data_IF_878019005953
#
_entry.id   IF_878019005953
#
_cell.length_a   1.000
_cell.length_b   1.000
_cell.length_c   1.000
_cell.angle_alpha   90.00
_cell.angle_beta   90.00
_cell.angle_gamma   90.00
#
_symmetry.space_group_name_H-M   'P 1'
#
loop_
_entity.id
_entity.type
_entity.pdbx_description
1 polymer ?
#
# COMPACT_ATOMS: atom_id res chain seq x y z
N UNK A 1 -1.57 46.02 -0.21
CA UNK A 1 -1.46 45.00 1.63
C UNK A 1 -0.56 44.15 1.38
N UNK A 2 0.87 44.11 2.10
CA UNK A 2 2.08 43.62 2.25
C UNK A 2 1.96 41.72 2.18
N UNK A 3 2.58 41.41 2.38
CA UNK A 3 2.10 39.52 2.31
C UNK A 3 3.54 39.64 3.39
N UNK A 4 4.39 40.34 3.92
CA UNK A 4 5.44 40.36 4.61
C UNK A 4 5.86 40.72 6.36
N UNK A 5 4.35 40.23 6.70
CA UNK A 5 4.33 40.35 8.48
C UNK A 5 3.68 38.45 8.93
N UNK A 6 4.05 37.77 8.95
CA UNK A 6 4.15 36.48 9.69
C UNK A 6 5.58 36.65 10.20
N UNK A 7 5.69 35.71 11.52
CA UNK A 7 6.66 35.59 12.34
C UNK A 7 7.40 34.12 11.82
N UNK A 8 8.79 34.07 11.90
CA UNK A 8 9.56 33.79 10.81
C UNK A 8 10.16 32.15 12.06
N UNK A 9 9.46 31.69 12.87
CA UNK A 9 9.85 30.86 13.87
C UNK A 9 9.33 29.73 14.24
N UNK A 10 8.57 29.29 13.01
CA UNK A 10 7.84 28.02 12.96
C UNK A 10 8.31 27.22 11.52
N UNK A 11 9.40 27.62 10.90
CA UNK A 11 10.13 27.00 9.66
C UNK A 11 11.60 26.13 10.58
N UNK A 12 11.44 25.46 11.49
CA UNK A 12 12.67 24.90 11.98
C UNK A 12 12.22 23.22 11.84
N UNK A 13 12.99 22.42 10.76
CA UNK A 13 12.67 20.93 10.26
C UNK A 13 13.73 20.54 8.72
N UNK A 14 14.95 20.46 8.94
CA UNK A 14 16.06 20.29 8.25
C UNK A 14 15.17 20.72 6.50
N UNK A 15 16.95 20.26 5.85
CA UNK A 15 17.01 20.35 4.14
C UNK A 15 15.98 19.53 3.42
N UNK A 16 16.24 19.04 2.10
CA UNK A 16 15.24 18.34 1.39
C UNK A 16 15.53 17.39 2.40
N UNK A 17 14.52 16.53 2.05
CA UNK A 17 13.65 15.16 2.39
C UNK A 17 14.90 14.13 2.27
N UNK A 18 15.70 13.09 2.92
CA UNK A 18 16.24 12.08 2.94
C UNK A 18 16.05 11.36 2.30
N UNK A 19 16.13 10.62 1.11
CA UNK A 19 15.41 9.65 0.27
C UNK A 19 15.89 8.23 0.96
N UNK A 20 16.21 8.12 1.84
CA UNK A 20 16.56 6.71 2.65
C UNK A 20 15.30 6.79 3.48
N UNK A 21 15.50 8.00 4.48
CA UNK A 21 14.04 8.47 5.50
C UNK A 21 13.13 8.41 4.91
N UNK A 22 12.60 8.99 3.61
CA UNK A 22 11.37 8.46 2.74
C UNK A 22 10.91 6.86 2.40
N UNK A 23 12.27 6.23 1.76
CA UNK A 23 12.08 4.82 2.20
C UNK A 23 11.83 3.82 3.19
N UNK A 24 12.23 4.24 4.27
CA UNK A 24 12.15 3.55 5.29
C UNK A 24 10.67 4.01 6.02
N UNK A 25 10.16 5.38 6.15
CA UNK A 25 9.15 5.40 6.54
C UNK A 25 8.04 4.98 6.14
N UNK A 26 7.98 4.66 4.82
CA UNK A 26 7.15 4.38 3.48
C UNK A 26 7.21 2.54 3.51
N UNK A 27 8.89 1.86 4.32
CA UNK A 27 8.31 0.41 4.48
C UNK A 27 7.49 0.09 5.64
N UNK A 28 7.69 1.34 6.74
CA UNK A 28 7.27 0.77 8.17
C UNK A 28 5.75 0.95 7.85
N UNK A 29 4.93 2.30 7.20
CA UNK A 29 3.78 1.98 6.95
C UNK A 29 3.52 1.05 5.97
N UNK A 30 3.70 0.32 5.16
CA UNK A 30 3.56 -0.89 4.45
C UNK A 30 3.51 -1.96 5.34
N UNK A 31 4.24 -2.56 6.18
CA UNK A 31 4.76 -3.54 7.50
C UNK A 31 3.31 -2.71 8.37
N UNK A 32 2.89 -2.00 8.81
CA UNK A 32 1.73 -1.65 10.04
C UNK A 32 0.77 -1.69 9.03
N UNK A 33 0.78 -1.46 7.68
CA UNK A 33 -0.56 -1.97 7.13
C UNK A 33 -1.02 -3.30 6.93
N UNK A 34 -0.22 -4.40 6.25
CA UNK A 34 0.34 -5.19 5.68
C UNK A 34 -1.27 -6.22 6.51
N UNK A 35 -1.05 -6.01 7.63
CA UNK A 35 -1.65 -7.44 8.05
C UNK A 35 -3.50 -7.56 7.48
N UNK A 36 -3.92 -6.52 7.22
CA UNK A 36 -5.52 -6.11 6.98
C UNK A 36 -5.90 -7.02 5.43
N UNK A 37 -4.60 -7.71 4.62
CA UNK A 37 -4.60 -8.53 3.71
C UNK A 37 -4.89 -9.70 3.84
N UNK A 38 -4.58 -10.47 4.93
CA UNK A 38 -3.95 -11.74 5.41
C UNK A 38 -4.70 -12.07 6.77
N UNK A 39 -5.02 -11.48 7.45
CA UNK A 39 -5.98 -11.92 8.56
C UNK A 39 -7.81 -11.97 8.79
N UNK A 40 -8.50 -13.11 9.04
CA UNK A 40 -9.57 -13.96 8.60
C UNK A 40 -10.33 -13.03 8.85
N UNK A 41 -10.52 -11.82 9.95
CA UNK A 41 -11.39 -11.19 10.13
C UNK A 41 -11.95 -10.28 9.02
N UNK A 42 -10.98 -10.14 8.08
CA UNK A 42 -11.12 -9.44 6.86
C UNK A 42 -12.48 -10.63 6.09
N UNK A 43 -12.11 -11.63 5.89
CA UNK A 43 -12.31 -12.49 5.02
C UNK A 43 -14.29 -13.19 5.87
N UNK A 44 -13.74 -13.08 7.26
CA UNK A 44 -15.25 -13.05 8.17
C UNK A 44 -15.92 -11.95 7.81
N UNK A 45 -15.53 -10.76 7.70
CA UNK A 45 -16.73 -9.22 7.42
C UNK A 45 -17.22 -9.55 6.06
N UNK A 46 -16.40 -10.24 5.03
CA UNK A 46 -16.83 -10.12 3.70
C UNK A 46 -17.78 -11.00 3.63
N UNK A 47 -18.11 -12.24 4.41
CA UNK A 47 -18.72 -13.07 4.38
C UNK A 47 -20.34 -13.16 5.16
N UNK A 48 -20.21 -11.60 5.74
CA UNK A 48 -21.85 -11.14 6.14
C UNK A 48 -22.41 -10.72 4.54
N UNK A 49 -21.69 -10.50 3.95
CA UNK A 49 -22.38 -9.45 2.32
C UNK A 49 -22.58 -11.04 1.48
N UNK A 50 -22.55 -12.12 2.43
CA UNK A 50 -22.31 -13.11 0.42
C UNK A 50 -21.08 -13.42 -0.18
N UNK A 51 -20.51 -12.18 0.27
CA UNK A 51 -18.77 -12.58 -0.62
C UNK A 51 -17.60 -13.50 0.04
N UNK A 52 -17.96 -14.79 -0.34
CA UNK A 52 -16.20 -15.45 0.23
C UNK A 52 -15.59 -15.64 -0.45
N UNK A 53 -15.49 -15.24 -1.60
CA UNK A 53 -14.02 -15.32 -2.48
C UNK A 53 -13.31 -14.06 -2.13
N UNK A 54 -11.96 -14.58 -1.88
CA UNK A 54 -11.12 -13.73 -1.30
C UNK A 54 -10.66 -12.85 -2.72
N UNK A 55 -10.62 -12.38 -3.86
CA UNK A 55 -10.16 -11.67 -5.11
C UNK A 55 -11.15 -10.57 -4.64
N UNK A 56 -12.87 -11.02 -4.60
CA UNK A 56 -13.38 -9.63 -5.31
C UNK A 56 -13.48 -9.35 -3.78
N UNK A 57 -13.28 -9.66 -2.66
CA UNK A 57 -13.63 -9.20 -1.16
C UNK A 57 -12.60 -8.26 -0.92
N UNK A 58 -10.82 -8.64 -0.80
CA UNK A 58 -9.92 -8.01 -1.40
C UNK A 58 -9.76 -6.63 -2.48
N UNK A 59 -10.63 -6.23 -3.55
CA UNK A 59 -11.35 -5.55 -4.27
C UNK A 59 -11.72 -4.39 -3.70
N UNK A 60 -13.08 -4.84 -3.26
CA UNK A 60 -14.46 -4.48 -2.86
C UNK A 60 -13.78 -3.67 -1.28
N UNK A 61 -13.03 -3.87 -0.53
CA UNK A 61 -12.22 -3.61 0.58
C UNK A 61 -11.77 -2.17 0.24
N UNK A 62 -10.73 -2.65 -0.37
CA UNK A 62 -9.91 -1.71 -1.14
C UNK A 62 -10.25 -0.67 -1.93
N UNK A 63 -11.18 -0.99 -2.44
CA UNK A 63 -11.69 0.07 -3.73
C UNK A 63 -13.07 1.08 -2.62
N UNK A 64 -13.50 0.45 -1.85
CA UNK A 64 -14.49 0.79 -1.09
C UNK A 64 -15.03 2.64 -0.84
N UNK A 65 -13.88 3.31 -0.59
CA UNK A 65 -13.47 4.38 -0.28
C UNK A 65 -13.69 5.24 -1.46
N UNK A 66 -13.84 4.83 -2.96
CA UNK A 66 -13.66 5.31 -4.39
C UNK A 66 -15.15 5.35 -4.43
N UNK A 67 -16.33 4.71 -3.73
CA UNK A 67 -17.53 4.58 -4.08
C UNK A 67 -17.92 3.18 -4.94
N UNK A 68 -19.16 3.66 -5.32
CA UNK A 68 -19.59 2.48 -6.53
C UNK A 68 -18.77 3.06 -7.78
N UNK A 69 -17.99 2.28 -7.99
CA UNK A 69 -17.25 2.31 -9.44
C UNK A 69 -17.18 0.98 -9.97
N UNK A 70 -17.16 1.44 -11.35
CA UNK A 70 -16.93 0.01 -12.02
C UNK A 70 -15.77 -0.86 -11.93
N UNK A 71 -16.01 -2.03 -12.62
CA UNK A 71 -14.71 -2.82 -12.40
C UNK A 71 -13.06 -2.11 -13.29
N UNK A 72 -13.50 -1.54 -13.97
CA UNK A 72 -12.68 -1.16 -15.41
C UNK A 72 -12.03 0.23 -14.34
N UNK A 73 -12.49 0.98 -13.77
CA UNK A 73 -11.65 2.41 -12.54
C UNK A 73 -10.94 1.38 -11.48
N UNK A 74 -11.53 0.39 -11.02
CA UNK A 74 -10.91 -0.14 -10.07
C UNK A 74 -9.74 -0.97 -11.00
N UNK A 75 -9.79 -1.05 -11.98
CA UNK A 75 -8.33 -2.13 -12.55
C UNK A 75 -7.63 -1.06 -13.09
N UNK A 76 -8.18 0.56 -13.52
CA UNK A 76 -6.93 1.57 -13.58
C UNK A 76 -6.18 1.50 -12.13
N UNK A 77 -6.53 1.83 -11.22
CA UNK A 77 -6.17 1.87 -9.68
C UNK A 77 -5.20 0.56 -9.62
N UNK A 78 -5.39 -0.57 -9.91
CA UNK A 78 -5.43 -1.66 -9.25
C UNK A 78 -3.73 -1.94 -10.53
N UNK A 79 -3.09 -1.36 -10.82
CA UNK A 79 -1.97 -1.59 -11.80
C UNK A 79 -1.50 -2.97 -12.41
N UNK A 80 -1.14 -3.78 -10.99
CA UNK A 80 -0.70 -4.99 -11.68
C UNK A 80 -1.97 -6.42 -11.66
N UNK A 81 -3.12 -6.16 -11.19
CA UNK A 81 -4.10 -7.00 -11.76
C UNK A 81 -4.51 -7.16 -12.84
N UNK A 82 -4.58 -8.43 -13.46
CA UNK A 82 -5.05 -8.59 -14.54
C UNK A 82 -6.73 -8.20 -15.03
N UNK A 83 -7.13 -7.85 -16.35
CA UNK A 83 -8.47 -7.43 -16.09
C UNK A 83 -9.24 -8.81 -16.03
N UNK A 84 -8.87 -10.11 -16.23
CA UNK A 84 -9.99 -11.07 -15.40
C UNK A 84 -9.99 -11.32 -14.08
N UNK A 85 -8.72 -10.97 -13.09
CA UNK A 85 -9.01 -10.86 -11.35
C UNK A 85 -9.87 -10.02 -11.27
N UNK A 86 -9.66 -8.07 -11.88
CA UNK A 86 -10.61 -7.26 -11.48
C UNK A 86 -11.96 -7.57 -11.67
N UNK A 87 -12.35 -7.88 -12.83
CA UNK A 87 -13.87 -8.41 -13.46
C UNK A 87 -14.06 -9.51 -12.34
N UNK A 88 -13.70 -10.28 -11.29
CA UNK A 88 -14.39 -10.97 -10.28
C UNK A 88 -15.24 -9.93 -9.65
N UNK A 89 -14.99 -8.47 -9.36
CA UNK A 89 -15.46 -7.58 -8.09
C UNK A 89 -16.87 -7.48 -8.99
N UNK A 90 -17.32 -7.81 -9.97
CA UNK A 90 -18.49 -7.83 -10.46
C UNK A 90 -20.21 -8.24 -9.57
N UNK A 91 -20.57 -7.33 -9.28
CA UNK A 91 -21.62 -7.83 -8.18
C UNK A 91 -21.95 -6.92 -6.87
N UNK A 92 -20.14 -7.19 -6.40
CA UNK A 92 -19.96 -6.47 -4.89
C UNK A 92 -20.71 -5.23 -4.42
N UNK A 93 -20.62 -4.46 -4.94
CA UNK A 93 -21.72 -3.49 -4.57
C UNK A 93 -23.24 -3.58 -4.61
N UNK A 94 -24.02 -4.47 -5.26
CA UNK A 94 -25.21 -4.84 -5.24
C UNK A 94 -25.19 -5.92 -3.57
N UNK A 95 -24.27 -6.44 -3.41
CA UNK A 95 -23.88 -7.00 -2.28
C UNK A 95 -23.98 -6.45 -0.53
N UNK A 96 -23.47 -5.12 -1.17
CA UNK A 96 -23.63 -4.11 -0.10
C UNK A 96 -22.48 -2.88 -0.49
N UNK A 97 -23.57 -1.71 -0.14
CA UNK A 97 -22.90 -0.26 -0.45
C UNK A 97 -21.43 -0.35 -0.29
N UNK A 98 -20.59 0.47 -0.58
CA UNK A 98 -19.38 1.17 -0.36
C UNK A 98 -19.37 1.63 0.95
N UNK A 99 -19.87 2.36 2.05
CA UNK A 99 -20.14 2.62 2.87
C UNK A 99 -20.52 1.61 3.86
N UNK A 100 -20.85 0.40 3.76
CA UNK A 100 -21.22 -1.42 4.56
C UNK A 100 -19.46 -1.82 4.55
N UNK A 101 -19.13 -1.84 3.21
CA UNK A 101 -17.74 -2.14 3.22
C UNK A 101 -16.54 -1.57 3.82
N UNK A 102 -16.92 -0.44 3.74
CA UNK A 102 -16.00 0.82 4.76
C UNK A 102 -15.66 0.32 6.10
N UNK A 103 -17.11 0.55 6.68
CA UNK A 103 -17.54 -0.10 7.73
C UNK A 103 -16.64 -1.47 8.66
N UNK A 104 -17.02 -2.51 7.41
CA UNK A 104 -16.81 -3.92 7.54
C UNK A 104 -14.64 -3.80 7.62
N UNK A 105 -14.38 -2.58 6.66
CA UNK A 105 -12.70 -2.69 7.16
C UNK A 105 -12.25 -2.06 7.92
N UNK A 106 -12.97 -1.14 8.77
CA UNK A 106 -12.39 -0.92 10.30
C UNK A 106 -13.00 -1.50 11.07
N UNK A 107 -14.30 -2.51 11.54
CA UNK A 107 -14.65 -3.46 12.21
C UNK A 107 -13.20 -4.98 11.99
N UNK A 108 -12.72 -5.01 10.87
CA UNK A 108 -11.81 -5.88 10.52
C UNK A 108 -10.64 -5.96 11.48
N UNK A 109 -10.24 -4.83 11.08
CA UNK A 109 -9.11 -4.00 11.44
C UNK A 109 -8.49 -4.04 12.71
N UNK A 110 -10.01 -3.30 13.52
CA UNK A 110 -10.15 -3.31 14.84
C UNK A 110 -10.43 -4.38 15.74
N UNK A 111 -10.60 -5.43 15.51
CA UNK A 111 -11.04 -6.79 15.56
C UNK A 111 -9.46 -7.28 15.72
N UNK A 112 -8.72 -7.62 14.43
CA UNK A 112 -7.56 -8.19 14.32
C UNK A 112 -6.43 -7.41 14.89
N UNK A 113 -6.24 -6.11 15.27
CA UNK A 113 -5.54 -5.50 16.35
C UNK A 113 -5.97 -6.12 18.03
N UNK A 114 -7.07 -5.71 18.56
CA UNK A 114 -7.43 -6.42 19.29
C UNK A 114 -7.09 -7.88 20.07
N UNK A 115 -7.02 -8.48 18.73
CA UNK A 115 -6.62 -9.77 18.94
C UNK A 115 -5.30 -10.34 19.21
N UNK A 116 -4.64 -9.60 18.29
CA UNK A 116 -3.22 -9.93 18.57
C UNK A 116 -2.28 -8.98 20.00
N UNK A 117 -3.51 -8.33 20.09
CA UNK A 117 -2.80 -7.10 21.35
C UNK A 117 -2.14 -5.64 21.47
N UNK A 118 -2.39 -5.36 20.11
CA UNK A 118 -1.83 -4.34 19.72
C UNK A 118 -2.03 -3.14 20.29
N UNK A 119 -0.78 -2.89 21.51
CA UNK A 119 -0.77 -2.00 22.47
C UNK A 119 0.19 -0.76 21.79
N UNK A 120 -0.76 1.00 21.59
CA UNK A 120 0.72 1.87 21.87
C UNK A 120 0.02 2.78 22.50
N UNK A 121 0.88 2.82 23.74
CA UNK A 121 0.24 3.57 25.05
C UNK A 121 0.10 4.99 24.95
N UNK A 122 -0.74 5.68 25.08
CA UNK A 122 -1.71 6.76 24.69
C UNK A 122 -1.07 8.35 24.32
N UNK A 123 0.21 8.39 25.07
CA UNK A 123 1.46 9.31 24.47
C UNK A 123 1.85 8.82 23.12
N UNK A 124 2.30 7.54 22.93
CA UNK A 124 2.59 6.95 21.56
C UNK A 124 1.05 7.08 20.24
N UNK A 125 0.21 7.07 20.61
CA UNK A 125 -0.67 6.98 19.86
C UNK A 125 -1.19 8.49 19.22
N UNK A 126 -1.09 9.50 20.66
CA UNK A 126 -1.36 10.70 20.29
C UNK A 126 0.29 11.69 19.40
N UNK A 127 1.46 11.27 19.48
CA UNK A 127 2.37 11.68 18.93
C UNK A 127 2.08 11.04 17.72
N UNK A 128 2.01 10.12 17.19
CA UNK A 128 1.88 9.48 15.94
C UNK A 128 0.37 10.12 15.55
N UNK A 129 -0.83 10.76 15.99
CA UNK A 129 -1.51 11.02 15.34
C UNK A 129 -0.96 12.73 14.72
N UNK A 130 -0.12 13.38 15.66
CA UNK A 130 0.16 14.54 15.47
C UNK A 130 1.40 15.11 14.39
N UNK A 131 2.19 13.88 14.19
CA UNK A 131 2.94 14.07 13.21
C UNK A 131 2.02 13.20 12.19
N UNK A 132 1.31 12.57 11.53
CA UNK A 132 0.29 11.67 10.77
C UNK A 132 -0.39 12.78 10.09
N UNK A 133 -1.22 13.52 10.77
CA UNK A 133 -2.67 14.35 10.58
C UNK A 133 -2.14 15.50 9.65
N UNK A 134 -0.86 16.14 10.00
CA UNK A 134 -0.34 17.23 8.82
C UNK A 134 0.03 16.85 7.17
N UNK A 135 0.87 15.65 7.52
CA UNK A 135 1.01 15.08 6.25
C UNK A 135 -0.10 14.84 5.25
N UNK A 136 -1.26 14.05 6.12
CA UNK A 136 -2.32 13.94 5.48
C UNK A 136 -3.25 15.08 5.02
N UNK A 137 -2.85 15.87 6.00
CA UNK A 137 -3.98 17.26 5.70
C UNK A 137 -3.38 17.67 4.55
N UNK A 138 -2.08 17.84 4.44
CA UNK A 138 -1.38 19.29 3.24
C UNK A 138 -1.00 18.21 2.23
N UNK A 139 -1.29 17.16 2.24
CA UNK A 139 -0.86 15.92 0.78
C UNK A 139 -1.83 17.01 -0.31
N UNK A 140 -0.79 16.84 -1.38
CA UNK A 140 -1.62 16.94 -3.08
C UNK A 140 -2.18 15.49 -3.42
N UNK A 141 -3.26 15.32 -3.58
CA UNK A 141 -3.69 14.21 -4.12
C UNK A 141 -3.92 14.21 -5.40
N UNK A 142 -3.49 15.04 -6.20
CA UNK A 142 -3.95 15.29 -7.91
C UNK A 142 -3.15 14.24 -8.22
N UNK A 143 -4.02 13.28 -9.39
CA UNK A 143 -3.24 11.70 -9.70
C UNK A 143 -3.20 10.95 -8.67
N UNK A 144 -3.53 11.16 -7.55
CA UNK A 144 -3.42 9.88 -6.36
C UNK A 144 -4.82 9.59 -5.70
N UNK A 145 -5.51 8.97 -6.92
CA UNK A 145 -7.25 8.26 -6.43
C UNK A 145 -7.21 7.30 -5.45
N UNK A 146 -6.12 6.34 -5.18
CA UNK A 146 -6.57 5.73 -4.21
C UNK A 146 -6.50 6.35 -2.83
N UNK A 147 -5.25 7.02 -2.29
CA UNK A 147 -4.99 8.27 -1.24
C UNK A 147 -6.08 9.25 -1.19
N UNK A 148 -7.15 9.96 -2.46
CA UNK A 148 -7.74 10.58 -1.93
C UNK A 148 -8.97 10.18 -1.90
N UNK A 149 -9.45 8.67 -2.44
CA UNK A 149 -10.58 8.49 -2.00
C UNK A 149 -10.50 7.69 -0.29
N UNK A 150 -9.44 7.41 0.23
CA UNK A 150 -8.94 6.73 2.21
C UNK A 150 -9.58 8.09 2.36
N UNK A 151 -8.72 9.49 2.00
CA UNK A 151 -8.47 10.47 2.66
C UNK A 151 -9.92 11.36 2.54
N UNK A 152 -10.74 11.04 2.19
CA UNK A 152 -12.45 11.66 2.54
C UNK A 152 -13.23 10.97 3.40
N UNK A 153 -12.68 9.42 3.95
CA UNK A 153 -13.52 8.76 4.63
C UNK A 153 -13.69 9.43 6.14
N UNK A 154 -14.64 9.65 6.67
CA UNK A 154 -14.72 10.00 7.71
C UNK A 154 -13.94 9.07 8.67
N UNK A 155 -13.25 9.80 9.61
CA UNK A 155 -11.98 8.77 10.72
C UNK A 155 -13.07 7.54 11.63
N UNK A 156 -12.81 6.67 11.98
CA UNK A 156 -14.12 5.31 13.42
C UNK A 156 -13.49 6.45 14.45
N UNK A 157 -14.05 6.25 15.26
CA UNK A 157 -13.78 6.65 16.84
C UNK A 157 -12.99 5.71 17.72
N UNK A 158 -12.74 4.81 17.42
CA UNK A 158 -11.38 3.93 17.66
C UNK A 158 -10.76 4.85 17.62
N UNK A 159 -9.23 5.31 18.39
CA UNK A 159 -8.31 5.94 17.73
C UNK A 159 -7.39 5.27 16.93
N UNK A 160 -6.80 3.99 17.52
CA UNK A 160 -5.82 3.40 17.13
C UNK A 160 -6.53 2.75 15.53
N UNK A 161 -7.32 2.55 15.16
CA UNK A 161 -8.18 2.64 13.73
C UNK A 161 -8.43 3.68 13.23
N UNK A 162 -8.40 5.01 13.54
CA UNK A 162 -8.01 5.74 12.91
C UNK A 162 -6.42 5.92 12.61
N UNK A 163 -6.10 6.05 13.66
CA UNK A 163 -4.50 6.11 13.20
C UNK A 163 -4.14 5.14 11.94
N UNK A 164 -4.62 3.86 12.28
CA UNK A 164 -4.81 2.99 10.82
C UNK A 164 -4.82 3.64 9.76
N UNK A 165 -6.07 4.18 9.33
CA UNK A 165 -7.06 4.51 8.68
C UNK A 165 -5.68 5.85 7.89
N UNK A 166 -4.78 6.47 8.98
CA UNK A 166 -4.14 7.78 8.19
C UNK A 166 -3.09 6.85 7.88
N UNK A 167 -2.70 5.48 8.20
CA UNK A 167 -1.49 4.73 7.50
C UNK A 167 -1.27 4.34 6.35
N UNK A 168 -3.13 4.37 6.19
CA UNK A 168 -3.75 3.72 4.52
C UNK A 168 -4.04 5.05 3.87
N UNK A 169 -4.11 6.57 4.02
CA UNK A 169 -3.68 6.78 3.23
C UNK A 169 -2.09 7.20 2.54
N UNK A 170 -1.32 7.38 3.63
CA UNK A 170 -0.11 7.56 3.40
C UNK A 170 0.61 6.35 2.09
N UNK A 171 0.22 5.14 2.44
CA UNK A 171 0.12 3.72 2.11
C UNK A 171 -0.38 4.22 0.22
N UNK A 172 -1.43 4.29 0.34
CA UNK A 172 -2.15 4.51 -0.88
C UNK A 172 -1.78 5.36 -1.80
N UNK A 173 -1.10 6.57 -1.16
CA UNK A 173 -0.35 7.97 -1.53
C UNK A 173 0.96 7.37 -2.47
N UNK A 174 1.70 6.94 -1.18
CA UNK A 174 2.66 6.08 -2.27
C UNK A 174 2.38 5.06 -3.51
N UNK A 175 1.67 3.89 -3.21
CA UNK A 175 1.03 3.35 -3.92
C UNK A 175 0.74 4.04 -5.17
N UNK A 176 0.06 4.67 -5.28
CA UNK A 176 -0.50 5.92 -6.25
C UNK A 176 0.54 6.39 -7.23
N UNK A 177 1.86 7.29 -6.55
CA UNK A 177 3.14 7.50 -7.26
C UNK A 177 3.94 6.48 -7.55
N UNK A 178 3.75 5.45 -7.32
CA UNK A 178 4.54 4.27 -7.64
C UNK A 178 4.00 3.70 -9.18
N UNK A 179 2.93 4.00 -9.36
CA UNK A 179 2.21 3.50 -10.71
C UNK A 179 2.30 4.60 -11.63
N UNK A 180 2.42 5.58 -11.45
CA UNK A 180 3.01 6.87 -11.96
C UNK A 180 4.47 6.52 -12.87
N UNK A 181 5.28 6.11 -11.71
CA UNK A 181 6.81 5.95 -12.16
C UNK A 181 7.29 4.23 -13.24
N UNK A 182 5.59 4.01 -12.33
CA UNK A 182 6.11 2.74 -13.26
C UNK A 182 5.64 2.72 -15.09
N UNK A 183 4.76 3.41 -14.75
CA UNK A 183 4.05 3.61 -16.59
C UNK A 183 5.37 4.52 -16.96
N UNK A 184 5.42 5.67 -16.49
CA UNK A 184 6.96 6.37 -17.06
C UNK A 184 7.67 5.75 -17.31
N UNK A 185 8.50 4.56 -16.55
CA UNK A 185 9.62 3.75 -16.75
C UNK A 185 8.88 2.95 -17.98
N UNK A 186 7.93 2.22 -18.53
CA UNK A 186 7.53 1.60 -19.53
C UNK A 186 7.28 0.45 -19.16
N UNK A 187 7.02 -0.33 -17.77
CA UNK A 187 6.80 -1.23 -17.24
C UNK A 187 5.10 -1.23 -17.67
N UNK A 188 5.17 -2.49 -18.28
CA UNK A 188 3.77 -2.87 -18.10
C UNK A 188 2.98 -3.34 -16.98
N UNK A 189 1.48 -3.56 -16.48
CA UNK A 189 0.79 -4.06 -15.43
C UNK A 189 1.50 -5.42 -14.93
N UNK A 190 1.71 -6.96 -16.15
CA UNK A 190 2.49 -7.97 -16.13
C UNK A 190 3.64 -7.77 -15.71
N UNK A 191 4.47 -6.90 -16.40
CA UNK A 191 6.06 -7.01 -16.40
C UNK A 191 6.42 -6.38 -15.00
N UNK A 192 5.97 -5.12 -14.56
CA UNK A 192 6.14 -4.80 -12.94
C UNK A 192 6.20 -6.64 -12.43
N UNK A 193 4.99 -7.36 -12.21
CA UNK A 193 4.88 -7.98 -11.41
C UNK A 193 5.73 -9.65 -11.76
N UNK A 194 6.35 -9.65 -13.06
CA UNK A 194 7.69 -10.70 -13.17
C UNK A 194 8.62 -10.01 -12.33
N UNK A 195 8.94 -8.89 -12.97
CA UNK A 195 10.60 -8.07 -12.75
C UNK A 195 10.27 -8.12 -11.01
N UNK A 196 9.36 -8.16 -10.42
CA UNK A 196 9.29 -8.09 -9.26
C UNK A 196 9.51 -9.98 -8.58
N UNK A 197 8.95 -10.88 -8.97
CA UNK A 197 9.16 -11.78 -8.75
C UNK A 197 10.44 -12.74 -8.81
N UNK A 198 11.23 -11.99 -10.16
CA UNK A 198 12.10 -12.54 -10.66
C UNK A 198 13.52 -11.93 -9.71
N UNK A 199 12.95 -10.76 -8.43
CA UNK A 199 13.90 -10.41 -7.26
C UNK A 199 14.00 -11.63 -5.58
N UNK A 200 12.79 -12.67 -6.29
CA UNK A 200 12.60 -13.79 -5.14
C UNK A 200 11.71 -13.06 -3.48
N UNK A 201 11.63 -11.56 -3.80
CA UNK A 201 10.89 -10.88 -2.73
C UNK A 201 9.15 -11.46 -3.00
N UNK A 202 8.87 -12.02 -3.89
CA UNK A 202 7.59 -11.98 -3.69
C UNK A 202 6.99 -13.77 -4.51
N UNK A 203 6.75 -14.58 -4.11
CA UNK A 203 6.67 -15.91 -4.55
C UNK A 203 6.07 -15.25 -6.02
N UNK A 204 6.64 -16.46 -7.12
CA UNK A 204 5.50 -16.05 -8.45
C UNK A 204 4.42 -17.33 -8.83
N UNK A 205 4.48 -18.22 -7.33
CA UNK A 205 2.77 -18.83 -7.24
C UNK A 205 2.07 -18.29 -6.89
N UNK A 206 2.25 -17.18 -5.96
CA UNK A 206 1.37 -16.52 -5.51
C UNK A 206 0.73 -14.82 -6.37
N UNK A 207 2.16 -14.35 -6.63
CA UNK A 207 1.54 -13.56 -7.79
C UNK A 207 0.53 -13.65 -8.94
N UNK A 208 0.86 -15.11 -9.23
CA UNK A 208 0.04 -15.42 -10.10
C UNK A 208 -1.40 -15.97 -9.72
N UNK A 209 -1.36 -16.81 -8.65
CA UNK A 209 -2.99 -16.66 -8.12
C UNK A 209 -3.40 -15.95 -7.89
N UNK A 210 -3.16 -14.59 -7.14
CA UNK A 210 -3.51 -13.71 -6.70
C UNK A 210 -4.14 -12.51 -7.87
N UNK A 211 -2.97 -12.49 -8.51
CA UNK A 211 -3.16 -11.70 -10.12
C UNK A 211 -3.91 -11.57 -11.11
N UNK A 212 -4.34 -13.46 -11.14
CA UNK A 212 -4.46 -13.68 -12.37
C UNK A 212 -4.11 -13.89 -13.67
N UNK A 213 -2.84 -13.52 -13.62
CA UNK A 213 -2.26 -13.61 -15.19
C UNK A 213 -2.04 -15.16 -15.60
N UNK A 214 -2.57 -15.22 -16.70
CA UNK A 214 -2.08 -16.36 -17.52
C UNK A 214 -0.69 -16.60 -17.93
N UNK A 215 -0.55 -18.35 -18.24
CA UNK A 215 0.80 -18.09 -19.09
C UNK A 215 1.30 -17.70 -20.64
N UNK A 216 0.74 -17.24 -21.19
CA UNK A 216 0.67 -16.25 -22.46
C UNK A 216 1.07 -14.96 -21.90
N UNK A 217 -0.03 -14.33 -21.13
CA UNK A 217 0.38 -12.96 -20.98
C UNK A 217 1.87 -13.13 -19.89
N UNK A 218 2.34 -13.98 -18.87
CA UNK A 218 3.43 -14.37 -18.23
C UNK A 218 4.68 -13.98 -18.96
N UNK A 219 4.42 -15.38 -20.30
CA UNK A 219 5.67 -15.88 -21.06
C UNK A 219 5.57 -14.24 -21.76
N UNK A 220 4.90 -13.50 -22.67
CA UNK A 220 4.95 -12.37 -23.48
C UNK A 220 5.47 -11.38 -22.15
N UNK A 221 5.31 -11.32 -21.22
CA UNK A 221 6.28 -10.26 -20.43
C UNK A 221 7.30 -10.31 -20.06
N UNK A 222 7.63 -11.84 -19.54
CA UNK A 222 9.24 -12.66 -19.53
C UNK A 222 9.96 -11.86 -20.76
N UNK A 223 9.84 -12.52 -21.66
CA UNK A 223 10.33 -12.04 -23.31
C UNK A 223 10.01 -10.26 -23.62
N UNK A 224 9.51 -9.56 -23.13
CA UNK A 224 9.64 -8.08 -23.40
C UNK A 224 11.20 -8.20 -22.08
N UNK A 225 10.67 -8.38 -20.89
CA UNK A 225 11.55 -8.23 -19.99
C UNK A 225 13.33 -8.89 -19.93
N UNK A 226 13.43 -9.72 -20.82
CA UNK A 226 14.67 -10.58 -21.80
C UNK A 226 15.01 -9.63 -22.43
N UNK A 227 14.17 -9.43 -24.24
CA UNK A 227 14.36 -8.25 -24.95
C UNK A 227 15.34 -6.71 -24.09
N UNK A 228 14.44 -6.07 -23.25
CA UNK A 228 15.36 -5.17 -22.71
C UNK A 228 16.41 -5.41 -21.56
N UNK A 229 16.91 -6.64 -21.47
CA UNK A 229 18.24 -6.77 -21.31
C UNK A 229 18.24 -6.87 -19.53
N UNK A 230 16.95 -7.06 -18.98
CA UNK A 230 16.47 -7.18 -17.30
C UNK A 230 16.28 -8.25 -16.92
N UNK A 231 15.76 -9.08 -17.43
CA UNK A 231 16.13 -10.87 -17.31
C UNK A 231 16.98 -11.03 -18.46
N UNK A 232 17.68 -12.62 -17.82
CA UNK A 232 18.45 -13.33 -18.83
C UNK A 232 17.40 -14.33 -19.55
N UNK A 233 17.86 -15.36 -20.08
CA UNK A 233 16.87 -16.65 -21.22
C UNK A 233 16.24 -17.51 -20.60
N UNK A 234 16.46 -17.56 -18.89
CA UNK A 234 16.36 -17.91 -17.81
C UNK A 234 15.22 -17.41 -16.99
N UNK A 235 14.67 -16.00 -17.11
CA UNK A 235 14.15 -15.27 -16.55
C UNK A 235 14.71 -14.99 -15.21
N UNK A 236 16.13 -15.37 -14.71
CA UNK A 236 16.71 -14.67 -13.66
C UNK A 236 16.92 -12.86 -13.87
N UNK A 237 16.67 -12.55 -12.87
CA UNK A 237 16.87 -10.88 -13.07
C UNK A 237 18.77 -10.38 -13.44
N UNK A 238 18.89 -9.94 -14.12
CA UNK A 238 20.43 -9.63 -14.13
C UNK A 238 20.95 -8.10 -13.63
N UNK A 239 21.92 -7.79 -13.82
CA UNK A 239 22.43 -6.57 -13.17
C UNK A 239 21.84 -5.60 -13.66
N UNK A 240 21.90 -5.20 -14.57
CA UNK A 240 21.02 -4.31 -15.36
C UNK A 240 19.59 -4.16 -14.92
N UNK A 241 18.96 -5.48 -14.74
CA UNK A 241 17.01 -5.57 -14.63
C UNK A 241 17.06 -4.85 -13.02
N UNK A 242 18.34 -5.47 -11.74
CA UNK A 242 18.27 -5.22 -10.49
C UNK A 242 18.52 -3.42 -10.46
N UNK A 243 19.83 -3.10 -11.31
CA UNK A 243 19.93 -1.53 -11.38
C UNK A 243 18.48 -0.96 -11.65
N UNK A 244 17.62 -1.57 -12.61
CA UNK A 244 16.93 -0.42 -13.58
C UNK A 244 15.79 -0.39 -11.92
N UNK A 245 15.15 -1.61 -11.42
CA UNK A 245 14.49 -1.97 -10.48
C UNK A 245 14.74 -1.05 -9.36
N UNK A 246 16.18 -0.61 -9.19
CA UNK A 246 16.46 -0.02 -7.88
C UNK A 246 16.01 1.56 -8.23
N UNK A 247 16.36 2.38 -9.65
CA UNK A 247 15.97 3.55 -10.06
C UNK A 247 14.78 3.78 -9.71
N UNK A 248 13.66 2.94 -10.11
CA UNK A 248 12.25 2.92 -10.24
C UNK A 248 11.91 3.14 -8.57
N UNK A 249 12.35 2.15 -7.76
CA UNK A 249 12.23 2.38 -6.39
C UNK A 249 12.99 3.81 -5.60
N UNK A 250 14.27 4.55 -6.12
CA UNK A 250 14.50 5.72 -5.66
C UNK A 250 13.69 7.39 -6.57
N UNK A 251 13.47 6.77 -7.53
CA UNK A 251 12.46 7.99 -8.71
C UNK A 251 10.82 7.87 -7.39
N UNK A 252 10.45 6.53 -7.09
CA UNK A 252 9.47 6.80 -6.89
C UNK A 252 9.57 7.51 -5.00
N UNK A 253 10.81 7.28 -4.72
CA UNK A 253 10.61 7.59 -3.20
C UNK A 253 11.23 8.93 -3.22
N UNK A 254 11.31 9.56 -4.49
CA UNK A 254 11.35 11.12 -4.93
C UNK A 254 10.55 12.09 -5.30
N UNK A 255 9.55 11.05 -5.78
CA UNK A 255 8.35 11.42 -6.02
C UNK A 255 7.52 11.41 -4.50
N UNK A 256 7.77 10.68 -3.39
CA UNK A 256 7.18 10.81 -2.37
C UNK A 256 7.47 11.66 -1.50
N UNK A 257 8.84 12.42 -1.41
CA UNK A 257 9.92 13.34 -0.43
C UNK A 257 8.51 14.41 0.06
N UNK A 258 7.66 14.86 -1.17
CA UNK A 258 7.16 16.06 -1.28
C UNK A 258 6.12 15.68 0.22
N UNK A 259 5.50 14.50 0.30
CA UNK A 259 4.22 13.99 1.40
C UNK A 259 4.79 14.20 2.63
N UNK A 260 6.41 13.97 2.71
CA UNK A 260 7.18 14.02 4.36
C UNK A 260 7.61 15.13 4.55
N UNK A 261 7.62 16.24 3.38
CA UNK A 261 8.28 17.47 4.18
C UNK A 261 7.66 18.14 5.37
N UNK A 262 6.04 18.05 5.53
CA UNK A 262 5.99 18.72 7.05
C UNK A 262 6.54 18.49 8.39
N UNK A 263 7.07 17.06 8.33
CA UNK A 263 7.52 16.36 9.35
C UNK A 263 8.69 16.53 8.96
N UNK A 264 9.44 16.94 8.07
CA UNK A 264 11.00 16.84 8.03
C UNK A 264 11.44 15.13 8.18
N UNK A 265 12.70 14.53 8.11
CA UNK A 265 13.26 14.00 8.29
C UNK A 265 13.58 13.30 9.59
N UNK A 266 13.30 14.20 10.76
CA UNK A 266 13.24 14.01 12.09
C UNK A 266 11.92 13.09 12.13
N UNK A 267 10.90 14.16 12.32
CA UNK A 267 9.61 13.66 12.74
C UNK A 267 9.07 12.16 11.50
N UNK A 268 9.61 11.91 10.22
CA UNK A 268 9.40 10.67 9.28
C UNK A 268 10.20 9.67 10.28
N UNK A 269 11.10 9.86 10.65
CA UNK A 269 11.87 8.28 11.27
C UNK A 269 10.96 8.46 12.32
N UNK A 270 10.67 9.66 13.70
CA UNK A 270 9.87 9.45 14.68
C UNK A 270 8.38 8.49 14.49
N UNK A 271 7.70 8.75 13.50
CA UNK A 271 6.36 8.64 12.72
C UNK A 271 6.71 6.71 12.72
N UNK A 272 7.77 6.33 11.48
CA UNK A 272 8.32 5.22 11.22
C UNK A 272 8.57 4.48 12.84
N UNK A 273 8.85 4.89 13.84
CA UNK A 273 9.45 3.99 15.12
C UNK A 273 7.88 3.86 15.88
N UNK A 274 7.07 4.74 15.93
CA UNK A 274 5.55 4.82 16.90
C UNK A 274 4.65 3.87 16.16
N UNK A 275 4.73 3.78 15.05
CA UNK A 275 3.52 2.90 14.28
C UNK A 275 4.38 1.09 13.96
N UNK A 276 5.58 1.19 14.81
CA UNK A 276 6.52 -0.35 14.20
C UNK A 276 5.80 -1.10 15.19
N UNK A 277 5.29 -0.98 16.58
CA UNK A 277 4.57 -2.18 16.82
C UNK A 277 3.36 -2.87 16.50
N UNK A 278 2.92 -2.30 15.62
CA UNK A 278 1.26 -3.03 15.09
C UNK A 278 2.04 -3.77 14.01
N UNK A 279 3.11 -3.85 13.55
CA UNK A 279 3.44 -4.74 12.63
C UNK A 279 4.01 -5.81 13.72
N UNK A 280 4.79 -5.79 14.39
CA UNK A 280 5.40 -6.59 15.30
C UNK A 280 4.71 -7.63 15.62
N UNK A 281 3.30 -6.81 16.67
CA UNK A 281 2.36 -7.55 16.97
C UNK A 281 2.08 -8.90 15.97
N UNK A 282 1.42 -8.34 14.65
CA UNK A 282 1.01 -9.41 13.64
C UNK A 282 2.12 -10.46 13.32
N UNK A 283 3.17 -10.02 13.44
CA UNK A 283 4.55 -10.87 12.86
C UNK A 283 4.82 -11.81 14.26
N UNK A 284 4.56 -11.32 15.72
CA UNK A 284 4.84 -12.13 16.95
C UNK A 284 3.72 -13.35 16.67
N UNK A 285 2.85 -13.43 16.42
CA UNK A 285 1.82 -14.32 16.04
C UNK A 285 1.87 -14.86 14.47
N UNK A 286 2.58 -14.75 13.53
CA UNK A 286 2.89 -15.70 12.43
C UNK A 286 2.45 -15.08 11.40
N UNK A 287 1.47 -13.82 11.22
CA UNK A 287 0.52 -13.53 10.14
C UNK A 287 0.95 -13.51 8.82
N UNK A 288 2.55 -13.05 8.94
CA UNK A 288 2.94 -12.99 7.45
C UNK A 288 4.41 -14.19 7.48
N UNK A 289 3.73 -15.07 7.75
CA UNK A 289 4.67 -16.35 7.12
C UNK A 289 4.27 -16.92 5.78
N UNK A 290 3.02 -16.76 5.75
CA UNK A 290 2.66 -17.09 4.41
C UNK A 290 2.86 -16.17 3.05
N UNK A 291 3.62 -14.92 3.43
CA UNK A 291 3.73 -14.24 2.43
C UNK A 291 5.15 -14.33 2.43
N UNK A 292 6.44 -14.69 3.37
CA UNK A 292 7.72 -14.36 3.06
C UNK A 292 8.23 -15.64 2.69
N UNK A 293 7.47 -16.85 2.17
CA UNK A 293 7.90 -18.05 1.98
C UNK A 293 8.46 -18.38 2.92
N UNK A 294 8.64 -20.23 3.34
CA UNK A 294 9.12 -20.72 4.26
C UNK A 294 10.65 -20.58 4.57
N UNK A 295 11.19 -20.12 5.64
CA UNK A 295 12.74 -20.35 5.33
C UNK A 295 13.20 -21.53 5.17
N UNK A 296 12.59 -22.35 5.40
CA UNK A 296 13.55 -23.49 6.03
C UNK A 296 12.30 -24.98 5.59
N UNK A 297 12.62 -25.89 4.29
CA UNK A 297 12.78 -27.30 4.26
C UNK A 297 13.73 -27.33 3.11
N UNK A 298 14.67 -27.67 3.37
CA UNK A 298 15.90 -27.61 2.58
C UNK A 298 17.00 -28.11 3.65
#
# INVERSE_FOLDING_TARGET
MHLDTLPDDARTGDGPMNLNTVRDVSRAVSAAHLFIYLVPETAEEAAEFGVTDRGPAYLAFRSAAMGTVPWQVTLAAFYNFSPRAVRAMAGVWDAATPARWQAARFLAAGRAMRRVNVHLIDDHLAEARSLIDPVVAGADYAGKMLAAANASVALPFDPLVALWQQITVAREWRGDAHLVVLADNGLRPCDCLVLHTATGRLPTALARATRRWDDEEWSAATARLVARGWLDSHGVVTDAGSAARERIEVETDAHCAALWAPIGNAGARRFASLIEPIANAFAAVGTFQAVRGQPDLA
#
